data_IF_325611441336
#
_entry.id   IF_325611441336
#
_cell.length_a   1.000
_cell.length_b   1.000
_cell.length_c   1.000
_cell.angle_alpha   90.00
_cell.angle_beta   90.00
_cell.angle_gamma   90.00
#
_symmetry.space_group_name_H-M   'P 1'
#
loop_
_entity.id
_entity.type
_entity.pdbx_description
1 polymer ?
#
# COMPACT_ATOMS: atom_id res chain seq x y z
N UNK A 1 2.44 1.94 -41.61
CA UNK A 1 2.60 2.01 -40.52
C UNK A 1 1.84 3.07 -39.43
N UNK A 2 1.40 3.98 -40.65
CA UNK A 2 0.18 5.08 -39.38
C UNK A 2 -1.43 4.07 -39.16
N UNK A 3 -1.73 2.89 -40.02
CA UNK A 3 -2.75 2.35 -39.02
C UNK A 3 -2.48 2.00 -37.50
N UNK A 4 -1.02 1.21 -37.75
CA UNK A 4 -0.65 0.80 -36.25
C UNK A 4 -0.64 1.98 -35.11
N UNK A 5 0.31 3.06 -35.84
CA UNK A 5 0.30 4.36 -34.52
C UNK A 5 -1.33 4.78 -34.90
N UNK A 6 -1.88 4.59 -35.26
CA UNK A 6 -3.31 5.35 -35.11
C UNK A 6 -4.36 4.39 -34.21
N UNK A 7 -4.25 3.14 -34.59
CA UNK A 7 -4.90 2.38 -33.18
C UNK A 7 -4.10 1.98 -32.13
N UNK A 8 -3.09 2.01 -32.14
CA UNK A 8 -2.74 2.16 -30.50
C UNK A 8 -2.74 3.85 -29.69
N UNK A 9 -2.88 5.18 -30.55
CA UNK A 9 -3.32 6.12 -30.03
C UNK A 9 -5.07 6.39 -30.09
N UNK A 10 -5.34 5.42 -30.30
CA UNK A 10 -6.73 4.85 -30.05
C UNK A 10 -7.08 4.45 -29.12
N UNK A 11 -6.17 3.24 -28.55
CA UNK A 11 -6.09 2.19 -27.00
C UNK A 11 -5.76 3.68 -26.02
N UNK A 12 -4.67 3.86 -26.63
CA UNK A 12 -4.36 5.26 -25.21
C UNK A 12 -5.33 6.08 -24.91
N UNK A 13 -5.79 6.79 -26.17
CA UNK A 13 -6.91 7.80 -26.08
C UNK A 13 -8.35 6.97 -25.06
N UNK A 14 -8.55 6.09 -25.57
CA UNK A 14 -9.54 5.33 -24.55
C UNK A 14 -8.83 4.77 -23.49
N UNK A 15 -8.09 5.50 -23.16
CA UNK A 15 -7.64 4.63 -21.54
C UNK A 15 -7.54 6.27 -21.06
N UNK A 16 -7.67 7.55 -21.47
CA UNK A 16 -7.86 8.74 -20.95
C UNK A 16 -9.35 9.20 -20.10
N UNK A 17 -9.95 7.91 -20.18
CA UNK A 17 -11.30 8.16 -19.34
C UNK A 17 -11.12 7.08 -18.34
N UNK A 18 -10.08 6.33 -18.29
CA UNK A 18 -9.90 5.42 -16.51
C UNK A 18 -10.00 6.83 -15.69
N UNK A 19 -11.11 6.14 -14.89
CA UNK A 19 -11.06 7.32 -13.50
C UNK A 19 -9.84 7.38 -12.62
N UNK A 20 -8.65 8.42 -12.63
CA UNK A 20 -7.33 8.13 -12.08
C UNK A 20 -7.53 7.15 -10.92
N UNK A 21 -8.16 7.92 -10.35
CA UNK A 21 -8.75 7.25 -8.36
C UNK A 21 -8.92 5.40 -8.42
N UNK A 22 -9.73 5.48 -9.26
CA UNK A 22 -9.93 4.08 -9.38
C UNK A 22 -8.76 3.24 -9.62
N UNK A 23 -7.91 4.19 -10.40
CA UNK A 23 -6.50 3.11 -11.37
C UNK A 23 -5.90 2.96 -9.64
N UNK A 24 -5.66 4.05 -9.24
CA UNK A 24 -5.31 3.95 -7.75
C UNK A 24 -5.40 2.81 -7.46
N UNK A 25 -6.75 3.25 -6.46
CA UNK A 25 -7.45 1.62 -5.58
C UNK A 25 -7.15 0.50 -6.26
N UNK A 26 -7.43 0.33 -7.51
CA UNK A 26 -7.51 -0.93 -8.09
C UNK A 26 -5.53 -1.15 -8.29
N UNK A 27 -4.67 -0.58 -8.28
CA UNK A 27 -3.27 -0.57 -7.85
C UNK A 27 -3.11 -0.80 -6.36
N UNK A 28 -3.57 -0.46 -5.52
CA UNK A 28 -3.38 -0.78 -4.68
C UNK A 28 -3.54 -2.25 -4.13
N UNK A 29 -5.09 -2.44 -4.31
CA UNK A 29 -5.46 -3.96 -4.39
C UNK A 29 -4.61 -5.25 -5.23
N UNK A 30 -3.90 -4.79 -6.25
CA UNK A 30 -3.53 -5.61 -6.75
C UNK A 30 -2.23 -5.96 -6.03
N UNK A 31 -1.43 -4.60 -5.78
CA UNK A 31 -0.43 -4.62 -4.61
C UNK A 31 -0.35 -5.94 -3.58
N UNK A 32 -1.44 -5.83 -2.53
CA UNK A 32 -2.12 -6.37 -1.29
C UNK A 32 -2.19 -7.64 -2.10
N UNK A 33 -3.01 -7.81 -3.34
CA UNK A 33 -3.08 -9.68 -3.70
C UNK A 33 -1.82 -9.76 -4.31
N UNK A 34 -0.96 -9.67 -4.74
CA UNK A 34 0.31 -9.79 -5.07
C UNK A 34 1.52 -10.28 -4.46
N UNK A 35 1.48 -9.33 -3.41
CA UNK A 35 1.85 -9.45 -1.61
C UNK A 35 1.47 -10.66 -1.25
N UNK A 36 -0.13 -11.09 -0.31
CA UNK A 36 -0.49 -11.50 -0.24
C UNK A 36 -0.06 -12.96 -1.00
N UNK A 37 -0.24 -13.16 -1.91
CA UNK A 37 0.09 -14.55 -2.72
C UNK A 37 1.71 -14.84 -2.79
N UNK A 38 2.31 -14.19 -3.04
CA UNK A 38 3.50 -13.94 -2.42
C UNK A 38 4.29 -14.93 -1.17
N UNK A 39 3.81 -14.18 -0.08
CA UNK A 39 3.88 -14.54 1.40
C UNK A 39 2.97 -15.41 1.68
N UNK A 40 1.98 -15.24 1.01
CA UNK A 40 0.76 -16.52 2.12
C UNK A 40 1.37 -17.32 2.52
N UNK A 41 1.80 -18.36 1.96
CA UNK A 41 2.21 -19.42 2.48
C UNK A 41 3.24 -19.77 4.05
N UNK A 42 4.04 -18.36 3.93
CA UNK A 42 5.08 -18.01 5.12
C UNK A 42 3.66 -17.53 5.92
N UNK A 43 2.94 -16.97 5.30
CA UNK A 43 1.79 -15.95 6.73
C UNK A 43 0.85 -17.78 7.22
N UNK A 44 0.94 -18.76 6.76
CA UNK A 44 0.13 -19.25 7.00
C UNK A 44 0.72 -20.16 7.47
N UNK A 45 2.05 -20.43 7.56
CA UNK A 45 2.92 -21.36 8.35
C UNK A 45 3.28 -20.61 9.45
N UNK A 46 3.34 -19.73 9.69
CA UNK A 46 3.61 -18.85 11.18
C UNK A 46 2.72 -18.60 11.82
N UNK A 47 1.34 -19.30 11.29
CA UNK A 47 -0.02 -19.39 12.31
C UNK A 47 0.09 -20.55 12.88
N UNK A 48 0.27 -21.35 11.78
CA UNK A 48 -0.07 -23.22 11.95
C UNK A 48 1.58 -23.73 12.82
N UNK A 49 2.40 -23.25 13.21
CA UNK A 49 3.70 -23.26 13.66
C UNK A 49 4.00 -22.57 14.92
N UNK A 50 2.97 -22.27 15.36
CA UNK A 50 3.82 -21.01 16.91
C UNK A 50 4.41 -22.29 17.70
N UNK A 51 5.94 -21.58 17.61
CA UNK A 51 7.55 -21.92 18.72
C UNK A 51 8.13 -23.16 18.30
N UNK A 52 7.69 -23.76 17.43
CA UNK A 52 9.04 -24.04 16.31
C UNK A 52 9.78 -23.76 15.28
N UNK A 53 10.92 -24.01 14.91
CA UNK A 53 11.80 -23.45 13.66
C UNK A 53 10.99 -23.56 12.78
N UNK A 54 10.65 -22.49 11.82
CA UNK A 54 9.73 -22.54 10.84
C UNK A 54 10.91 -22.42 9.36
N UNK A 55 12.24 -22.41 9.37
CA UNK A 55 12.75 -23.06 8.84
C UNK A 55 13.67 -24.12 8.54
N UNK A 56 12.89 -24.87 9.60
CA UNK A 56 13.33 -26.12 9.30
C UNK A 56 12.46 -26.83 8.36
N UNK A 57 13.69 -28.28 7.67
CA UNK A 57 13.23 -28.58 6.45
C UNK A 57 12.40 -30.52 6.85
N UNK A 58 12.88 -30.36 8.17
CA UNK A 58 12.35 -32.02 8.48
C UNK A 58 10.94 -32.22 9.80
N UNK A 59 10.88 -30.89 10.19
CA UNK A 59 9.58 -31.46 11.09
C UNK A 59 8.56 -30.01 11.78
N UNK A 60 8.47 -28.81 11.27
CA UNK A 60 8.00 -27.73 11.60
C UNK A 60 7.00 -27.36 10.74
N UNK A 61 7.08 -28.08 9.36
CA UNK A 61 6.22 -27.21 8.38
C UNK A 61 6.62 -26.49 7.62
N UNK A 62 7.84 -25.48 8.06
CA UNK A 62 8.55 -24.19 7.78
C UNK A 62 9.09 -24.74 6.66
N UNK A 63 9.96 -25.81 6.37
CA UNK A 63 10.31 -26.16 4.94
C UNK A 63 9.83 -26.28 3.66
N UNK A 64 8.25 -26.51 3.70
CA UNK A 64 7.64 -26.53 2.73
C UNK A 64 6.52 -25.34 2.23
N UNK A 65 6.73 -24.55 3.61
CA UNK A 65 6.29 -22.83 3.08
C UNK A 65 7.29 -21.99 2.41
N UNK A 66 8.49 -22.41 2.47
CA UNK A 66 9.54 -21.93 1.75
C UNK A 66 9.33 -22.13 0.05
N UNK A 67 9.53 -23.47 -0.03
CA UNK A 67 8.62 -24.20 -1.12
C UNK A 67 7.25 -23.65 -1.61
N UNK A 68 6.45 -23.73 -1.16
CA UNK A 68 5.25 -22.78 -0.99
C UNK A 68 5.87 -21.35 -1.71
N UNK A 69 6.12 -20.29 -1.47
CA UNK A 69 6.80 -19.01 -1.45
C UNK A 69 7.65 -19.31 -2.81
N UNK A 70 8.77 -20.12 -3.35
CA UNK A 70 9.56 -19.97 -3.81
C UNK A 70 8.37 -20.21 -5.44
N UNK A 71 7.10 -20.74 -5.11
CA UNK A 71 6.83 -21.48 -6.84
C UNK A 71 5.71 -19.78 -6.57
N UNK A 72 5.27 -19.20 -5.93
CA UNK A 72 3.95 -18.23 -5.47
C UNK A 72 4.77 -16.92 -6.13
N UNK A 73 6.38 -17.09 -5.84
CA UNK A 73 6.98 -15.56 -6.01
C UNK A 73 6.80 -15.08 -7.72
N UNK A 74 6.95 -15.89 -8.48
CA UNK A 74 7.10 -15.33 -9.54
C UNK A 74 5.64 -14.74 -10.04
N UNK A 75 4.50 -15.60 -9.94
CA UNK A 75 3.08 -15.00 -9.96
C UNK A 75 2.86 -13.74 -9.13
N UNK A 76 3.15 -13.80 -7.91
CA UNK A 76 2.68 -12.77 -6.81
C UNK A 76 3.51 -11.78 -7.17
N UNK A 77 4.98 -11.44 -7.55
CA UNK A 77 5.77 -10.39 -7.40
C UNK A 77 5.77 -9.73 -9.40
N UNK A 78 4.75 -10.41 -10.43
CA UNK A 78 3.92 -10.00 -11.52
C UNK A 78 2.90 -9.67 -11.06
N UNK A 79 1.67 -9.62 -10.39
CA UNK A 79 0.84 -9.10 -9.74
C UNK A 79 1.01 -7.98 -9.20
N UNK A 80 1.66 -7.83 -7.94
CA UNK A 80 2.25 -6.77 -7.32
C UNK A 80 2.95 -5.47 -8.33
N UNK A 81 3.49 -6.02 -9.28
CA UNK A 81 4.29 -5.32 -10.03
C UNK A 81 3.22 -4.43 -10.56
N UNK A 82 2.08 -5.29 -11.38
CA UNK A 82 0.83 -4.83 -12.25
C UNK A 82 0.56 -3.90 -11.24
N UNK A 83 0.14 -3.73 -9.88
CA UNK A 83 -0.50 -3.25 -8.93
C UNK A 83 0.22 -1.99 -8.81
N UNK A 84 1.65 -1.41 -8.39
CA UNK A 84 2.73 -0.83 -8.42
C UNK A 84 2.60 0.28 -9.23
N UNK A 85 2.51 -0.44 -10.56
CA UNK A 85 2.27 0.55 -12.10
C UNK A 85 1.17 0.98 -12.01
N UNK A 86 0.08 0.50 -11.75
CA UNK A 86 -1.17 0.94 -11.97
C UNK A 86 -1.30 1.86 -10.60
N UNK A 87 -1.09 2.00 -9.72
CA UNK A 87 -1.33 3.04 -8.26
C UNK A 87 -0.16 4.25 -8.58
N UNK A 88 0.96 3.88 -8.87
CA UNK A 88 1.79 5.12 -9.39
C UNK A 88 1.20 5.64 -10.36
N UNK A 89 0.61 4.97 -11.04
CA UNK A 89 0.07 5.50 -12.88
C UNK A 89 -1.33 6.39 -12.23
N UNK A 90 -1.95 5.95 -11.37
CA UNK A 90 -3.48 6.31 -10.98
C UNK A 90 -3.18 7.76 -10.60
N UNK A 91 -2.03 7.37 -9.03
CA UNK A 91 -1.60 8.49 -8.63
C UNK A 91 -1.01 10.22 -9.63
N UNK A 92 0.04 9.71 -10.54
CA UNK A 92 0.59 10.68 -11.18
C UNK A 92 -0.37 11.28 -12.38
N UNK A 93 -1.54 10.53 -12.72
CA UNK A 93 -2.66 11.10 -13.15
C UNK A 93 -3.54 12.10 -12.70
N UNK A 94 -4.18 11.55 -11.32
CA UNK A 94 -4.59 12.67 -10.19
C UNK A 94 -3.89 13.42 -10.50
N UNK A 95 -2.45 14.10 -9.98
CA UNK A 95 -1.75 14.40 -8.84
C UNK A 95 -1.57 15.90 -10.72
N UNK A 96 -1.43 15.40 -11.85
CA UNK A 96 -1.77 16.50 -12.86
C UNK A 96 -2.72 16.63 -13.63
N UNK A 97 -4.16 16.08 -12.97
CA UNK A 97 -5.36 16.59 -13.33
C UNK A 97 -5.73 17.87 -13.06
N UNK A 98 -5.83 18.90 -13.57
CA UNK A 98 -6.18 20.29 -13.71
C UNK A 98 -7.71 20.19 -14.57
N UNK A 99 -8.39 21.44 -13.49
CA UNK A 99 -9.66 21.51 -14.19
C UNK A 99 -9.67 21.97 -15.56
N UNK A 100 -10.22 22.10 -16.47
CA UNK A 100 -10.28 22.92 -17.65
C UNK A 100 -11.17 23.95 -17.74
N UNK A 101 -11.70 24.42 -16.89
CA UNK A 101 -12.11 25.68 -16.29
C UNK A 101 -12.36 26.07 -14.85
N UNK A 102 -11.52 26.50 -14.49
CA UNK A 102 -10.95 26.90 -13.25
C UNK A 102 -11.78 27.73 -12.39
N UNK A 103 -12.91 27.88 -13.02
CA UNK A 103 -14.65 28.71 -12.21
C UNK A 103 -15.47 27.64 -12.27
N UNK A 104 -15.37 26.65 -12.71
CA UNK A 104 -16.03 25.22 -12.20
C UNK A 104 -16.12 24.93 -11.32
N UNK A 105 -16.49 25.51 -10.32
CA UNK A 105 -16.32 24.54 -8.59
C UNK A 105 -16.67 23.60 -8.74
N UNK A 106 -17.90 22.66 -9.44
CA UNK A 106 -18.31 21.29 -9.55
C UNK A 106 -17.05 20.52 -10.31
N UNK A 107 -16.40 20.74 -11.31
CA UNK A 107 -15.38 20.31 -11.61
C UNK A 107 -14.22 20.18 -10.83
N UNK A 108 -13.71 21.65 -10.39
CA UNK A 108 -12.58 21.38 -9.06
C UNK A 108 -12.48 20.75 -8.50
N UNK A 109 -13.78 20.13 -7.43
CA UNK A 109 -14.67 19.52 -6.74
C UNK A 109 -14.06 18.26 -6.83
N UNK A 110 -14.31 17.62 -8.01
CA UNK A 110 -14.65 16.34 -8.80
C UNK A 110 -13.04 16.12 -8.66
N UNK A 111 -11.91 17.09 -9.42
CA UNK A 111 -10.65 16.62 -9.36
C UNK A 111 -10.34 16.57 -7.99
N UNK A 112 -10.06 17.44 -7.35
CA UNK A 112 -9.75 17.26 -5.84
C UNK A 112 -10.17 16.22 -4.81
N UNK A 113 -10.96 15.58 -5.16
CA UNK A 113 -11.49 14.31 -4.76
C UNK A 113 -10.71 13.27 -5.03
N UNK A 114 -10.37 13.08 -6.36
CA UNK A 114 -9.87 12.43 -7.13
C UNK A 114 -8.56 12.25 -6.77
N UNK A 115 -7.86 13.34 -6.45
CA UNK A 115 -6.51 13.63 -6.00
C UNK A 115 -6.59 13.14 -4.34
N UNK A 116 -7.18 13.45 -3.68
CA UNK A 116 -7.56 12.89 -1.97
C UNK A 116 -7.67 11.61 -2.34
N UNK A 117 -8.04 10.86 -2.84
CA UNK A 117 -8.51 9.14 -3.05
C UNK A 117 -7.32 8.74 -3.81
N UNK A 118 -6.45 9.14 -4.64
CA UNK A 118 -5.22 8.51 -5.28
C UNK A 118 -4.65 8.58 -3.80
N UNK A 119 -4.19 9.83 -3.43
CA UNK A 119 -3.04 9.86 -2.60
C UNK A 119 -2.98 8.86 -1.33
N UNK A 120 -4.50 8.69 -0.97
CA UNK A 120 -5.00 8.13 0.37
C UNK A 120 -4.88 6.46 0.03
N UNK A 121 -5.11 6.04 -1.60
CA UNK A 121 -4.43 4.60 -1.77
C UNK A 121 -3.28 4.29 -1.66
N UNK A 122 -2.49 5.22 -1.51
CA UNK A 122 -0.83 4.41 -0.83
C UNK A 122 -0.70 3.80 0.25
N UNK A 123 -1.75 4.23 1.63
CA UNK A 123 -1.67 4.35 2.57
C UNK A 123 -1.96 2.47 2.84
N UNK A 124 -2.42 2.43 2.51
CA UNK A 124 -2.73 0.47 2.69
C UNK A 124 -2.22 -0.19 2.11
N UNK A 125 -1.12 -0.11 0.29
CA UNK A 125 -0.30 -0.76 0.17
C UNK A 125 1.08 -0.53 0.94
N UNK A 126 1.29 1.14 1.56
CA UNK A 126 2.07 0.90 2.51
C UNK A 126 2.32 0.03 3.24
N UNK A 127 1.16 0.47 3.94
CA UNK A 127 1.19 -1.20 5.46
C UNK A 127 1.10 -1.87 5.36
N UNK A 128 0.58 -2.90 4.53
CA UNK A 128 0.68 -4.34 3.90
C UNK A 128 2.03 -4.75 3.66
N UNK A 129 2.76 -4.13 2.55
CA UNK A 129 4.02 -4.18 2.28
C UNK A 129 4.89 -4.13 3.69
N UNK A 130 4.34 -2.84 4.94
CA UNK A 130 4.96 -2.86 6.10
C UNK A 130 5.40 -3.97 7.04
N UNK A 131 3.89 -4.57 6.71
CA UNK A 131 3.31 -5.71 7.80
C UNK A 131 4.59 -7.05 7.57
N UNK A 132 4.15 -7.36 5.87
CA UNK A 132 5.10 -8.63 5.47
C UNK A 132 6.51 -8.32 5.22
N UNK A 133 7.27 -7.04 5.46
CA UNK A 133 8.63 -6.74 5.49
C UNK A 133 8.61 -7.23 7.18
N UNK A 134 7.84 -6.81 8.27
CA UNK A 134 8.36 -6.92 9.59
C UNK A 134 7.85 -8.38 9.67
N UNK A 135 7.44 -9.53 8.92
CA UNK A 135 7.00 -10.38 9.07
C UNK A 135 8.08 -11.26 8.27
N UNK A 136 8.77 -11.38 7.36
CA UNK A 136 9.64 -11.71 7.52
C UNK A 136 10.95 -11.26 7.52
N UNK A 137 11.03 -10.01 8.34
CA UNK A 137 12.18 -9.92 9.12
C UNK A 137 12.14 -10.83 10.49
N UNK A 138 11.01 -10.73 11.15
CA UNK A 138 11.20 -11.72 12.38
C UNK A 138 11.17 -13.12 12.13
N UNK A 139 10.72 -13.48 10.75
CA UNK A 139 10.86 -14.76 10.41
C UNK A 139 12.74 -15.10 10.26
N UNK A 140 12.89 -14.26 9.69
CA UNK A 140 14.57 -14.37 9.12
C UNK A 140 15.72 -13.55 10.20
N UNK A 141 15.17 -13.12 11.08
CA UNK A 141 16.34 -12.55 12.02
C UNK A 141 15.89 -13.05 13.11
N UNK A 142 16.79 -13.43 14.47
CA UNK A 142 16.67 -14.23 15.30
C UNK A 142 15.90 -12.83 16.70
N UNK A 143 15.59 -11.91 16.19
CA UNK A 143 15.33 -11.04 16.88
C UNK A 143 15.18 -9.48 16.04
N UNK A 144 14.17 -8.25 16.62
CA UNK A 144 13.85 -7.17 15.69
C UNK A 144 15.26 -6.16 15.68
N UNK A 145 15.98 -6.25 14.83
CA UNK A 145 17.29 -5.49 14.81
C UNK A 145 16.90 -4.09 15.07
N UNK A 146 18.13 -3.25 15.51
CA UNK A 146 17.39 -1.54 15.30
C UNK A 146 16.73 -0.74 13.80
N UNK A 147 17.66 -1.56 13.14
CA UNK A 147 17.77 -1.28 11.82
C UNK A 147 15.33 -1.10 11.55
N UNK A 148 14.82 -1.97 12.04
CA UNK A 148 13.40 -2.34 12.05
C UNK A 148 13.02 -0.72 12.62
N UNK A 149 13.62 -0.45 13.24
CA UNK A 149 12.87 0.62 14.21
C UNK A 149 13.02 1.81 12.81
N UNK A 150 14.01 2.28 12.48
CA UNK A 150 14.33 2.83 11.30
C UNK A 150 13.37 3.08 10.08
N UNK A 151 13.22 1.79 9.81
CA UNK A 151 12.13 1.47 8.85
C UNK A 151 10.68 1.84 8.93
N UNK A 152 10.03 1.47 10.09
CA UNK A 152 9.16 1.87 10.78
C UNK A 152 8.69 2.91 11.07
N UNK A 153 9.74 3.74 11.28
CA UNK A 153 9.61 5.22 11.76
C UNK A 153 9.32 6.27 10.73
N UNK A 154 10.43 5.93 9.57
CA UNK A 154 10.23 6.56 8.22
C UNK A 154 9.05 6.02 7.42
N UNK A 155 8.42 5.12 7.53
CA UNK A 155 7.04 5.07 7.17
C UNK A 155 5.54 5.43 7.77
N UNK A 156 6.29 5.59 8.89
CA UNK A 156 4.69 6.50 9.88
C UNK A 156 5.35 8.13 9.14
N UNK A 157 6.77 8.34 9.04
CA UNK A 157 6.81 10.01 8.35
C UNK A 157 5.74 9.80 7.49
N UNK A 158 6.25 9.41 6.30
CA UNK A 158 5.67 9.12 4.93
C UNK A 158 4.41 8.90 5.11
N UNK A 159 3.69 8.22 6.07
CA UNK A 159 2.18 8.33 6.04
C UNK A 159 1.37 9.30 6.67
N UNK A 160 1.94 10.31 7.47
CA UNK A 160 1.75 11.40 8.02
C UNK A 160 1.93 12.40 6.60
N UNK A 161 2.95 12.19 5.81
CA UNK A 161 2.63 12.85 5.01
C UNK A 161 1.76 13.20 3.59
N UNK A 162 1.73 11.89 3.48
CA UNK A 162 0.61 11.63 2.21
C UNK A 162 -0.26 11.93 2.70
N UNK A 163 -1.13 11.05 4.41
CA UNK A 163 -2.37 11.11 4.46
C UNK A 163 -2.61 12.12 4.51
N UNK A 164 -0.97 13.42 5.85
CA UNK A 164 -2.24 14.84 6.13
C UNK A 164 -2.35 15.64 4.65
N UNK A 165 -1.24 15.64 3.33
CA UNK A 165 -1.80 15.91 2.28
C UNK A 165 -3.01 15.37 2.09
N UNK A 166 -3.67 14.17 1.79
CA UNK A 166 -4.47 14.12 1.28
C UNK A 166 -6.27 14.40 1.90
N UNK A 167 -5.69 14.63 3.53
CA UNK A 167 -7.09 15.01 4.41
C UNK A 167 -7.03 16.32 4.19
N UNK A 168 -5.60 17.54 3.62
CA UNK A 168 -5.75 18.48 3.42
C UNK A 168 -6.13 19.15 2.05
N UNK A 169 -6.18 18.15 1.15
CA UNK A 169 -6.72 17.77 -0.50
C UNK A 169 -8.48 18.25 -0.68
N UNK A 170 -8.94 16.76 0.41
CA UNK A 170 -9.94 15.93 1.03
C UNK A 170 -10.70 17.46 1.41
N UNK A 171 -10.57 18.01 2.43
CA UNK A 171 -11.07 19.11 2.99
C UNK A 171 -11.30 20.60 1.96
N UNK A 172 -10.19 20.84 1.08
CA UNK A 172 -10.92 21.71 -0.74
C UNK A 172 -12.02 21.32 -0.97
N UNK A 173 -12.53 19.88 -0.95
CA UNK A 173 -13.68 19.69 -1.78
C UNK A 173 -15.28 20.42 -1.28
N UNK A 174 -14.99 20.82 0.41
CA UNK A 174 -16.05 20.84 0.45
C UNK A 174 -16.71 19.75 1.46
N UNK A 175 -16.49 18.38 0.85
CA UNK A 175 -17.11 17.26 1.58
C UNK A 175 -16.68 16.77 2.80
N UNK A 176 -17.32 16.95 3.68
CA UNK A 176 -17.35 16.67 5.04
C UNK A 176 -17.08 15.56 4.83
N UNK A 177 -18.18 14.48 4.11
CA UNK A 177 -18.45 12.89 4.24
C UNK A 177 -16.82 12.45 4.16
N UNK A 178 -16.11 12.70 2.72
CA UNK A 178 -15.84 12.70 1.79
C UNK A 178 -13.87 12.89 2.62
N UNK A 179 -13.78 13.92 3.88
CA UNK A 179 -12.88 14.49 4.70
C UNK A 179 -12.75 13.20 5.38
N UNK A 180 -13.91 13.21 6.57
CA UNK A 180 -14.40 12.27 7.66
C UNK A 180 -13.63 10.78 7.47
N UNK A 181 -13.94 10.38 5.73
CA UNK A 181 -13.95 9.11 5.69
C UNK A 181 -12.14 8.91 5.85
N UNK A 182 -11.40 9.50 4.57
CA UNK A 182 -10.15 9.77 4.56
C UNK A 182 -9.47 9.93 5.87
N UNK A 183 -9.73 11.15 6.93
CA UNK A 183 -9.15 11.07 8.02
C UNK A 183 -9.72 9.74 8.99
N UNK A 184 -10.72 9.26 9.41
CA UNK A 184 -10.55 7.60 9.26
C UNK A 184 -10.06 6.60 9.03
N UNK A 185 -9.94 6.71 7.63
CA UNK A 185 -9.12 5.95 7.23
C UNK A 185 -7.37 5.85 7.36
N UNK A 186 -7.06 7.45 7.21
CA UNK A 186 -5.70 7.19 7.77
C UNK A 186 -5.46 7.16 9.53
N UNK A 187 -6.34 7.85 10.01
CA UNK A 187 -6.09 7.73 11.48
C UNK A 187 -5.87 5.89 11.75
N UNK A 188 -7.06 5.00 11.51
CA UNK A 188 -7.02 3.88 11.44
C UNK A 188 -5.65 2.75 10.98
N UNK A 189 -4.82 3.81 10.13
CA UNK A 189 -3.62 3.36 9.76
C UNK A 189 -2.45 3.55 10.57
N UNK A 190 -2.50 4.99 10.85
CA UNK A 190 -1.82 5.41 11.74
C UNK A 190 -1.62 4.41 13.37
N UNK A 191 -3.25 4.45 13.88
CA UNK A 191 -3.43 3.26 14.52
C UNK A 191 -2.97 2.04 15.14
N UNK A 192 -2.32 1.54 13.53
CA UNK A 192 -2.34 0.19 13.41
C UNK A 192 -0.66 -0.14 13.12
N UNK A 193 -0.04 1.63 12.87
CA UNK A 193 1.50 1.48 13.20
C UNK A 193 1.98 1.43 14.25
N UNK A 194 0.90 2.27 15.40
CA UNK A 194 1.26 2.63 16.66
C UNK A 194 1.54 0.95 17.39
N UNK A 195 0.15 0.60 16.96
CA UNK A 195 0.37 -0.87 17.51
C UNK A 195 1.06 -2.01 17.35
N UNK A 196 1.46 -1.65 16.08
CA UNK A 196 2.69 -2.28 16.06
C UNK A 196 3.94 -2.36 16.06
N UNK A 197 4.84 -0.73 16.27
CA UNK A 197 5.69 -0.23 17.41
C UNK A 197 5.48 -0.70 18.85
N UNK A 198 4.00 -0.49 19.37
CA UNK A 198 4.21 -0.96 20.55
C UNK A 198 4.40 -2.31 20.80
N UNK A 199 4.06 -3.69 19.34
CA UNK A 199 4.07 -4.89 19.68
C UNK A 199 5.58 -5.49 19.92
N UNK A 200 6.39 -4.71 18.85
CA UNK A 200 7.92 -5.01 18.94
C UNK A 200 8.71 -4.70 19.81
N UNK A 201 8.38 -3.01 20.52
CA UNK A 201 9.15 -2.36 21.09
C UNK A 201 8.27 -1.81 22.67
N UNK A 202 8.22 -3.53 23.45
CA UNK A 202 7.72 -2.52 24.76
C UNK A 202 8.92 -1.82 25.70
N UNK A 203 10.22 -1.48 25.49
CA UNK A 203 10.74 -1.16 25.75
C UNK A 203 10.81 0.58 25.86
N UNK A 204 10.37 0.92 25.10
CA UNK A 204 10.39 2.21 24.44
C UNK A 204 9.20 3.18 25.48
N UNK A 205 8.34 2.19 26.39
CA UNK A 205 7.53 3.05 27.72
C UNK A 205 8.73 3.35 28.63
N UNK A 206 9.56 2.68 28.98
CA UNK A 206 10.38 2.87 29.79
C UNK A 206 11.69 4.05 30.28
N UNK A 207 11.31 5.06 28.55
CA UNK A 207 12.19 6.21 27.85
C UNK A 207 10.99 7.43 27.99
N UNK A 208 9.78 7.01 28.13
CA UNK A 208 8.63 8.09 28.21
C UNK A 208 7.83 8.61 29.78
N UNK A 209 8.27 7.98 30.59
CA UNK A 209 7.98 8.42 31.85
C UNK A 209 8.93 8.18 32.64
#
# INVERSE_FOLDING_TARGET
>A
MDILVDTLRGIFRKRKERNPAQSAVFGALFVCLGFGFTFGPLLISFITTPGDNMLSEGGGGGGSAIWGMISTLPIGSVIALIGVIRLFSGVISASNATAVNKDDESEQKIINAHKAISIAALGPAALFTIFLILCMTALFSRGVSDDMFGLLALLIVLQVLFGGRAIFIARRTRDSKLTLTIASFVTLILFGYLYLALSYFPHLFFFIG
#
